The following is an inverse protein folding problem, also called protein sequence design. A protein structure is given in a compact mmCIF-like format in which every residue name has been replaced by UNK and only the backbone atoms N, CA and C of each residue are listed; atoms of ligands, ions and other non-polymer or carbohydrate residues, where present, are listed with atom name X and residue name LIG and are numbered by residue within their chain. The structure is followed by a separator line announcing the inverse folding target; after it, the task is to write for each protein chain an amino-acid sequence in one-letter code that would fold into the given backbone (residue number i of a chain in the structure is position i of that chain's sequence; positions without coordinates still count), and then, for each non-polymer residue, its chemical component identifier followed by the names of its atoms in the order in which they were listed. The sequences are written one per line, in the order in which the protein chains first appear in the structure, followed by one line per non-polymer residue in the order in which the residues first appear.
data_IF_202617689549
#
_entry.id   IF_202617689549
#
_cell.length_a   1.000
_cell.length_b   1.000
_cell.length_c   1.000
_cell.angle_alpha   90.00
_cell.angle_beta   90.00
_cell.angle_gamma   90.00
#
_symmetry.space_group_name_H-M   'P 1'
#
loop_
_entity.id
_entity.type
_entity.pdbx_description
1 polymer ?
#
# COMPACT_ATOMS: atom_id res chain seq x y z
N UNK A 1 -44.82 -1.05 36.23
CA UNK A 1 -43.15 -0.08 36.75
C UNK A 1 -42.27 -0.50 35.88
N UNK A 2 -41.80 0.20 34.97
CA UNK A 2 -40.46 -0.19 33.79
C UNK A 2 -39.25 -0.01 34.57
N UNK A 3 -39.09 -0.02 35.55
CA UNK A 3 -37.83 0.27 36.49
C UNK A 3 -37.31 -0.34 37.24
N UNK A 4 -37.00 -1.97 37.26
CA UNK A 4 -36.43 -2.85 38.04
C UNK A 4 -35.53 -4.08 36.83
N UNK A 5 -35.18 -3.44 36.24
CA UNK A 5 -33.75 -4.24 35.00
C UNK A 5 -32.54 -3.24 35.52
N UNK A 6 -31.72 -4.40 36.13
CA UNK A 6 -30.56 -3.72 36.61
C UNK A 6 -29.56 -3.41 35.11
N UNK A 7 -29.05 -2.08 35.59
CA UNK A 7 -28.11 -1.35 35.19
C UNK A 7 -26.17 -2.14 34.08
N UNK A 8 -26.45 -3.35 34.52
CA UNK A 8 -25.35 -4.28 34.29
C UNK A 8 -25.03 -5.50 33.65
N UNK A 9 -25.71 -5.40 32.01
CA UNK A 9 -25.33 -6.02 31.02
C UNK A 9 -24.17 -5.49 30.48
N UNK A 10 -22.92 -6.46 31.45
CA UNK A 10 -21.79 -6.17 31.10
C UNK A 10 -21.62 -6.12 29.59
N UNK A 11 -21.16 -4.99 29.00
CA UNK A 11 -20.77 -5.70 27.37
C UNK A 11 -20.01 -6.49 27.39
N UNK A 12 -20.21 -8.08 27.01
CA UNK A 12 -19.40 -8.90 27.33
C UNK A 12 -18.61 -8.67 25.55
N UNK A 13 -17.27 -7.68 25.41
CA UNK A 13 -16.52 -7.57 24.56
C UNK A 13 -16.37 -9.15 23.67
N UNK A 14 -16.70 -9.40 22.70
CA UNK A 14 -16.46 -10.52 21.91
C UNK A 14 -15.65 -10.49 21.23
N UNK A 15 -14.43 -10.82 21.50
CA UNK A 15 -13.05 -11.13 20.74
C UNK A 15 -13.43 -11.07 18.89
N UNK A 16 -13.73 -10.45 18.33
CA UNK A 16 -13.70 -10.55 17.05
C UNK A 16 -12.19 -9.99 15.88
N UNK A 17 -12.47 -10.38 15.16
CA UNK A 17 -10.72 -10.49 14.19
C UNK A 17 -11.49 -9.37 13.00
N UNK A 18 -10.91 -8.54 12.51
CA UNK A 18 -11.74 -8.04 11.16
C UNK A 18 -10.65 -8.66 9.94
N UNK A 19 -11.43 -9.15 8.94
CA UNK A 19 -10.60 -8.85 7.68
C UNK A 19 -9.35 -8.41 7.48
N UNK A 20 -8.37 -8.71 6.87
CA UNK A 20 -7.52 -7.75 6.49
C UNK A 20 -7.18 -8.80 5.33
N UNK A 21 -6.69 -7.59 4.41
CA UNK A 21 -6.16 -7.81 2.87
C UNK A 21 -5.20 -7.44 2.69
N UNK A 22 -4.16 -8.28 2.38
CA UNK A 22 -2.95 -7.75 1.66
C UNK A 22 -2.39 -9.38 0.99
N UNK A 23 -1.35 -8.56 -0.19
CA UNK A 23 -0.70 -9.65 -0.91
C UNK A 23 0.02 -8.31 -1.72
N UNK A 24 0.89 -9.08 -2.27
CA UNK A 24 1.86 -8.35 -3.89
C UNK A 24 2.91 -7.25 -2.59
N UNK A 25 3.11 -7.52 -1.88
CA UNK A 25 4.24 -6.71 -0.62
C UNK A 25 5.76 -7.47 -0.98
N UNK A 26 6.43 -6.56 -0.97
CA UNK A 26 8.47 -6.63 -1.40
C UNK A 26 8.82 -6.12 -0.09
N UNK A 27 9.78 -6.94 0.91
CA UNK A 27 10.20 -6.70 2.12
C UNK A 27 11.66 -6.82 1.99
N UNK A 28 12.32 -5.71 2.51
CA UNK A 28 13.85 -5.67 2.38
C UNK A 28 13.85 -5.40 3.76
N UNK A 29 15.35 -6.13 3.75
CA UNK A 29 15.93 -6.07 5.49
C UNK A 29 15.50 -6.80 6.53
N UNK A 30 15.26 -8.07 5.47
CA UNK A 30 14.61 -9.29 6.43
C UNK A 30 13.42 -8.49 6.95
N UNK A 31 12.52 -7.79 6.77
CA UNK A 31 11.23 -7.39 7.11
C UNK A 31 10.37 -8.68 7.20
N UNK A 32 10.11 -9.25 8.54
CA UNK A 32 8.75 -10.03 8.32
C UNK A 32 7.38 -9.30 7.35
N UNK A 33 7.21 -10.61 6.83
CA UNK A 33 5.96 -10.02 5.59
C UNK A 33 5.05 -11.02 7.09
N UNK A 34 3.04 -10.27 6.88
CA UNK A 34 2.34 -11.31 6.97
C UNK A 34 2.22 -12.51 7.12
N UNK A 35 1.73 -13.34 7.82
CA UNK A 35 1.71 -14.80 7.70
C UNK A 35 1.38 -15.65 6.76
N UNK A 36 -0.31 -15.10 6.95
CA UNK A 36 -0.82 -15.65 5.73
C UNK A 36 -0.83 -14.79 4.12
N UNK A 37 0.17 -13.59 4.07
CA UNK A 37 0.46 -12.95 2.92
C UNK A 37 0.74 -14.12 1.89
N UNK A 38 -0.29 -14.20 0.36
CA UNK A 38 0.03 -15.36 -0.39
C UNK A 38 1.00 -14.95 -1.48
N UNK A 39 1.27 -13.68 -1.75
CA UNK A 39 2.46 -13.88 -3.21
C UNK A 39 3.15 -12.01 -2.20
N UNK A 40 3.85 -12.92 -1.62
CA UNK A 40 5.43 -11.82 -1.20
C UNK A 40 6.37 -12.42 -1.56
N UNK A 41 7.43 -11.41 -1.09
CA UNK A 41 8.95 -11.65 -1.97
C UNK A 41 9.78 -10.78 -1.15
N UNK A 42 10.69 -11.51 -0.52
CA UNK A 42 11.56 -10.80 0.60
C UNK A 42 13.21 -11.11 0.40
N UNK A 43 13.88 -9.82 0.97
CA UNK A 43 15.14 -9.58 0.21
C UNK A 43 15.67 -9.18 1.75
N UNK A 44 16.74 -10.23 1.56
CA UNK A 44 17.68 -9.62 2.59
C UNK A 44 18.47 -8.06 2.23
N UNK A 45 18.47 -7.44 1.35
CA UNK A 45 19.04 -6.11 0.53
C UNK A 45 18.82 -5.03 1.62
N UNK A 46 19.79 -3.72 1.80
CA UNK A 46 19.05 -2.96 1.94
C UNK A 46 19.05 -1.97 0.97
N UNK A 47 17.81 -1.25 0.98
CA UNK A 47 17.67 -0.52 -0.38
C UNK A 47 17.85 1.06 0.03
N UNK A 48 18.26 1.23 1.68
CA UNK A 48 18.78 2.55 2.30
C UNK A 48 18.14 3.96 1.21
N UNK A 49 16.92 4.42 1.84
CA UNK A 49 16.24 5.28 0.69
C UNK A 49 16.97 6.43 1.71
N UNK A 50 17.32 7.53 0.70
CA UNK A 50 17.83 9.03 1.03
C UNK A 50 16.90 9.75 0.77
N UNK A 51 16.66 11.03 1.31
CA UNK A 51 16.18 12.23 0.53
C UNK A 51 16.77 13.28 0.66
N UNK A 52 17.69 13.76 -0.24
CA UNK A 52 18.21 14.62 -0.67
C UNK A 52 17.93 16.15 -1.30
N UNK A 53 18.19 17.70 -0.61
CA UNK A 53 18.08 18.82 -1.38
C UNK A 53 19.01 19.18 -2.29
N UNK A 54 18.98 19.16 -3.80
CA UNK A 54 19.61 19.47 -4.65
C UNK A 54 19.01 20.90 -5.61
N UNK A 55 19.49 21.96 -5.04
CA UNK A 55 18.87 23.41 -5.68
C UNK A 55 17.53 23.78 -5.29
N UNK A 56 16.35 23.47 -6.29
CA UNK A 56 15.22 23.57 -5.93
C UNK A 56 14.58 22.27 -5.70
N UNK A 57 15.03 20.87 -5.68
CA UNK A 57 14.72 19.84 -5.69
C UNK A 57 15.23 19.01 -4.69
N UNK A 58 14.16 18.23 -4.39
CA UNK A 58 13.97 16.82 -3.03
C UNK A 58 14.29 15.75 -4.08
N UNK A 59 15.22 15.08 -3.81
CA UNK A 59 15.55 13.79 -4.79
C UNK A 59 15.50 12.94 -3.98
N UNK A 60 14.81 11.79 -3.72
CA UNK A 60 15.35 10.15 -3.70
C UNK A 60 15.86 9.39 -3.88
N UNK A 61 16.82 8.88 -3.26
CA UNK A 61 18.02 8.04 -3.96
C UNK A 61 17.79 6.55 -3.08
N UNK A 62 17.72 5.79 -3.66
CA UNK A 62 17.72 4.33 -3.14
C UNK A 62 18.55 3.56 -4.22
N UNK A 63 18.53 2.32 -3.88
CA UNK A 63 19.11 1.09 -4.51
C UNK A 63 18.21 -0.36 -4.37
N UNK A 64 18.03 -0.46 -5.71
CA UNK A 64 17.35 -2.01 -6.04
C UNK A 64 17.75 -3.17 -5.55
N UNK A 65 17.38 -4.15 -5.31
CA UNK A 65 18.54 -5.72 -6.02
C UNK A 65 17.28 -5.82 -6.83
N UNK A 66 17.48 -7.38 -7.53
CA UNK A 66 16.73 -7.78 -8.64
C UNK A 66 15.75 -8.49 -8.39
N UNK A 67 15.10 -8.36 -6.71
CA UNK A 67 13.56 -8.77 -6.21
C UNK A 67 12.65 -7.63 -6.47
N UNK A 68 13.07 -6.70 -7.08
CA UNK A 68 12.14 -5.59 -7.95
C UNK A 68 11.46 -6.39 -8.75
N UNK A 69 12.08 -7.09 -9.50
CA UNK A 69 11.32 -7.94 -10.71
C UNK A 69 10.55 -9.04 -10.40
N UNK A 70 11.01 -9.49 -9.29
CA UNK A 70 10.47 -10.94 -8.35
C UNK A 70 8.65 -11.03 -7.84
N UNK A 71 8.54 -9.62 -7.76
CA UNK A 71 7.30 -10.14 -7.46
C UNK A 71 5.97 -9.45 -8.09
N UNK A 72 5.24 -9.77 -8.91
CA UNK A 72 4.21 -9.58 -9.44
C UNK A 72 3.11 -8.90 -8.72
N UNK A 73 2.43 -8.16 -9.27
CA UNK A 73 1.19 -7.45 -8.30
C UNK A 73 0.12 -7.28 -9.68
N UNK A 74 -0.95 -6.86 -8.74
CA UNK A 74 -2.60 -6.39 -9.88
C UNK A 74 -2.86 -4.90 -9.74
N UNK A 75 -3.41 -4.61 -10.52
CA UNK A 75 -4.42 -3.00 -10.66
C UNK A 75 -5.22 -3.20 -9.43
N UNK A 76 -5.05 -1.79 -8.50
CA UNK A 76 -6.14 -1.84 -7.41
C UNK A 76 -6.69 -0.82 -8.20
N UNK A 77 -8.09 -1.19 -7.91
CA UNK A 77 -9.37 -0.55 -7.95
C UNK A 77 -10.45 -0.61 -7.20
N UNK A 78 -11.85 -0.03 -7.12
CA UNK A 78 -12.70 -0.08 -6.01
C UNK A 78 -13.28 -1.73 -5.84
N UNK A 79 -13.12 -2.13 -6.89
CA UNK A 79 -13.82 -3.72 -7.31
C UNK A 79 -12.95 -4.79 -6.53
N UNK A 80 -11.62 -4.46 -6.29
CA UNK A 80 -10.56 -5.26 -5.70
C UNK A 80 -10.15 -4.78 -4.32
N UNK A 81 -10.50 -3.64 -3.77
CA UNK A 81 -11.15 -3.14 -2.36
C UNK A 81 -12.04 -3.57 -1.81
N UNK A 82 -13.33 -3.83 -2.58
CA UNK A 82 -14.98 -3.89 -1.87
C UNK A 82 -14.98 -2.66 -1.35
N UNK A 83 -15.40 -3.08 -0.27
CA UNK A 83 -16.33 -2.56 0.73
C UNK A 83 -15.95 -2.43 2.18
N UNK A 84 -15.77 -1.06 2.46
CA UNK A 84 -15.39 -0.96 4.09
C UNK A 84 -16.42 -1.58 5.00
N UNK A 85 -15.88 -2.39 6.51
CA UNK A 85 -16.64 -3.26 6.97
C UNK A 85 -17.64 -2.44 7.83
N UNK A 86 -17.54 -1.47 8.43
CA UNK A 86 -18.18 -0.32 9.43
C UNK A 86 -19.87 0.25 8.42
N UNK A 87 -18.86 1.19 7.60
CA UNK A 87 -19.64 2.02 6.88
C UNK A 87 -20.12 1.38 5.81
N UNK A 88 -19.95 0.01 5.14
CA UNK A 88 -20.39 -0.19 4.13
C UNK A 88 -19.92 0.57 2.56
N UNK A 89 -18.89 1.68 2.90
CA UNK A 89 -18.61 2.66 1.86
C UNK A 89 -17.67 1.77 1.00
N UNK A 90 -17.55 1.82 0.00
CA UNK A 90 -16.25 1.26 -1.47
C UNK A 90 -15.48 2.92 -1.40
N UNK A 91 -14.42 2.35 -1.92
CA UNK A 91 -13.28 3.26 -2.42
C UNK A 91 -13.40 3.63 -3.24
N UNK A 92 -13.93 5.26 -3.09
CA UNK A 92 -14.30 6.00 -4.75
C UNK A 92 -14.31 7.38 -5.20
N UNK A 93 -13.75 7.86 -6.38
CA UNK A 93 -13.82 9.42 -6.41
C UNK A 93 -14.55 9.94 -5.74
N UNK A 94 -14.16 11.23 -5.24
CA UNK A 94 -15.13 12.19 -4.71
C UNK A 94 -16.53 12.41 -5.16
N UNK A 95 -16.70 12.36 -6.78
CA UNK A 95 -18.16 12.12 -7.50
C UNK A 95 -19.00 11.09 -7.60
N UNK A 96 -18.43 9.65 -6.40
CA UNK A 96 -19.21 8.77 -6.64
C UNK A 96 -18.61 7.74 -7.71
N UNK A 97 -17.57 8.09 -8.43
CA UNK A 97 -17.49 7.00 -9.66
C UNK A 97 -16.01 6.18 -9.37
N UNK A 98 -16.40 4.74 -9.47
CA UNK A 98 -14.85 4.05 -9.20
C UNK A 98 -13.77 4.42 -9.25
N UNK A 99 -12.91 3.91 -8.38
CA UNK A 99 -11.53 4.81 -8.52
C UNK A 99 -10.68 3.25 -9.22
N UNK A 100 -9.43 3.85 -9.73
CA UNK A 100 -8.44 3.35 -10.42
C UNK A 100 -7.65 4.04 -9.52
N UNK A 101 -6.24 3.32 -9.47
CA UNK A 101 -4.88 3.32 -9.12
C UNK A 101 -3.99 3.10 -10.01
N UNK A 102 -4.17 4.10 -11.36
CA UNK A 102 -3.49 4.13 -12.68
C UNK A 102 -2.70 5.03 -12.41
N UNK A 103 -2.29 5.97 -11.69
CA UNK A 103 -0.85 6.61 -12.16
C UNK A 103 -0.10 6.61 -10.69
N UNK A 104 1.32 6.69 -11.01
CA UNK A 104 2.06 6.29 -9.94
C UNK A 104 2.25 7.57 -9.22
N UNK A 105 3.08 7.98 -8.36
CA UNK A 105 3.05 9.05 -7.71
C UNK A 105 3.82 10.47 -8.54
N UNK A 106 4.52 9.80 -9.45
CA UNK A 106 5.34 11.10 -10.74
C UNK A 106 4.20 11.08 -11.77
N UNK A 107 2.48 10.55 -11.63
CA UNK A 107 2.02 10.69 -12.29
C UNK A 107 1.52 9.50 -13.95
N UNK A 108 2.93 8.96 -13.67
CA UNK A 108 3.48 8.01 -14.89
C UNK A 108 2.39 7.38 -14.80
N UNK A 109 1.87 6.92 -16.15
CA UNK A 109 0.64 5.48 -15.92
C UNK A 109 1.31 3.83 -15.37
N UNK A 110 0.35 3.51 -14.40
CA UNK A 110 0.82 1.78 -14.27
C UNK A 110 0.61 1.06 -15.42
N UNK A 111 1.01 -0.10 -15.21
CA UNK A 111 0.41 -1.39 -16.15
C UNK A 111 -0.62 -1.79 -15.53
N UNK A 112 -1.93 -1.91 -16.71
CA UNK A 112 -2.83 -2.87 -16.63
C UNK A 112 -3.03 -3.62 -16.12
N UNK A 113 -1.88 -4.60 -16.36
CA UNK A 113 -1.67 -6.19 -15.51
C UNK A 113 -0.58 -6.54 -14.52
N UNK A 114 0.18 -6.11 -14.55
CA UNK A 114 1.43 -5.71 -13.72
C UNK A 114 2.29 -4.86 -13.35
N UNK A 115 1.58 -3.71 -12.51
CA UNK A 115 1.72 -2.61 -11.98
C UNK A 115 3.27 -2.94 -10.94
N UNK A 116 4.08 -1.97 -11.08
CA UNK A 116 5.39 -2.18 -10.24
C UNK A 116 4.70 -1.97 -9.09
N UNK A 117 5.29 -3.08 -7.40
CA UNK A 117 4.90 -2.41 -6.33
C UNK A 117 5.93 -1.31 -5.67
N UNK A 118 4.67 -0.54 -5.10
CA UNK A 118 5.72 0.63 -4.73
C UNK A 118 5.11 2.25 -5.07
N UNK A 119 5.30 3.03 -4.86
CA UNK A 119 5.09 4.23 -5.17
C UNK A 119 5.14 4.91 -6.70
N UNK A 120 5.90 4.01 -7.13
CA UNK A 120 6.77 4.53 -8.94
C UNK A 120 7.15 2.91 -9.81
N UNK A 121 6.52 3.52 -11.03
CA UNK A 121 6.32 2.91 -12.00
C UNK A 121 7.40 2.45 -12.62
N UNK A 122 8.48 3.33 -12.89
CA UNK A 122 9.63 3.34 -13.59
C UNK A 122 10.99 3.28 -12.78
N UNK A 123 10.95 1.93 -11.19
CA UNK A 123 11.85 1.94 -11.27
C UNK A 123 12.86 0.49 -11.95
N UNK A 124 13.66 0.38 -11.64
CA UNK A 124 14.39 -0.83 -11.90
C UNK A 124 15.59 -1.25 -10.79
N UNK A 125 16.21 -2.46 -11.03
CA UNK A 125 17.88 -2.84 -10.51
C UNK A 125 18.73 -1.81 -10.74
N UNK A 126 19.71 -1.53 -9.41
CA UNK A 126 20.49 -0.71 -9.32
C UNK A 126 19.87 0.51 -8.77
N UNK A 127 20.95 1.78 -8.29
CA UNK A 127 21.21 2.93 -7.92
C UNK A 127 20.03 3.87 -8.76
N UNK A 128 19.01 3.91 -8.05
CA UNK A 128 17.93 5.36 -8.53
C UNK A 128 17.94 6.75 -8.08
N UNK A 129 17.81 7.82 -8.85
CA UNK A 129 17.50 9.15 -8.30
C UNK A 129 16.34 9.63 -8.81
N UNK A 130 15.60 9.94 -8.34
CA UNK A 130 14.06 10.07 -8.27
C UNK A 130 13.87 11.49 -7.83
N UNK A 131 13.01 12.90 -8.67
CA UNK A 131 13.12 14.02 -8.66
C UNK A 131 11.46 13.72 -7.70
N UNK A 132 11.28 13.71 -6.42
CA UNK A 132 9.85 13.81 -5.70
C UNK A 132 9.11 14.89 -5.59
N UNK A 133 10.05 16.39 -5.28
CA UNK A 133 9.30 17.67 -5.19
C UNK A 133 10.40 18.52 -5.88
N UNK A 134 9.54 19.06 -6.78
CA UNK A 134 10.50 20.76 -6.82
C UNK A 134 9.46 22.04 -6.64
N UNK A 135 10.31 22.95 -5.31
CA UNK A 135 9.73 24.20 -5.16
C UNK A 135 9.82 24.83 -6.32
N UNK A 136 8.64 25.72 -6.24
CA UNK A 136 8.24 26.70 -6.99
C UNK A 136 8.69 28.23 -6.78
#
# INVERSE_FOLDING_TARGET
DMNDLPYAQRRSHTKFHLAMHVNSNLYYNDVKPYANEKNNVVSLFDVHPVVEKRGNEFILKLNFDNSINNIKSTPVNTAMLGATYYSNGFYENPNGAPLSIDKDFLSNNRSLTDPKVGPFEQIRTGAQEIVIWKRK
#
